data_IF_347423374261
#
_entry.id   IF_347423374261
#
_cell.length_a   1.000
_cell.length_b   1.000
_cell.length_c   1.000
_cell.angle_alpha   90.00
_cell.angle_beta   90.00
_cell.angle_gamma   90.00
#
_symmetry.space_group_name_H-M   'P 1'
#
loop_
_entity.id
_entity.type
_entity.pdbx_description
1 polymer ?
#
# COMPACT_ATOMS: atom_id res chain seq x y z
N UNK A 1 9.98 -12.14 1.19
CA UNK A 1 8.70 -11.37 2.22
C UNK A 1 7.47 -12.64 2.76
N UNK A 2 7.40 -13.18 3.44
CA UNK A 2 6.66 -14.37 3.67
C UNK A 2 5.12 -14.08 4.36
N UNK A 3 5.31 -12.71 4.97
CA UNK A 3 3.45 -12.24 5.00
C UNK A 3 3.12 -11.50 3.88
N UNK A 4 3.66 -11.89 2.35
CA UNK A 4 2.90 -11.63 1.54
C UNK A 4 2.47 -12.75 0.14
N UNK A 5 2.94 -13.64 1.15
CA UNK A 5 2.67 -14.97 0.27
C UNK A 5 1.40 -15.12 -0.14
N UNK A 6 0.65 -15.66 -1.22
CA UNK A 6 -0.49 -15.92 -1.65
C UNK A 6 -1.38 -14.42 -1.68
N UNK A 7 -0.86 -13.29 -1.78
CA UNK A 7 -1.88 -11.90 -1.73
C UNK A 7 -2.72 -12.30 -3.03
N UNK A 8 -1.53 -12.86 -4.11
CA UNK A 8 -2.27 -12.42 -5.85
C UNK A 8 -3.17 -13.99 -5.61
N UNK A 9 -3.27 -14.84 -4.95
CA UNK A 9 -4.37 -15.94 -5.14
C UNK A 9 -3.30 -16.86 -6.83
N UNK A 10 -1.65 -16.95 -6.34
CA UNK A 10 -1.17 -17.88 -7.60
C UNK A 10 -2.23 -19.40 -6.82
N UNK A 11 -2.19 -19.91 -8.20
CA UNK A 11 -2.54 -21.42 -8.63
C UNK A 11 -1.26 -21.85 -8.63
N UNK A 12 -0.66 -23.08 -8.33
CA UNK A 12 0.51 -23.51 -8.89
C UNK A 12 0.64 -23.84 -10.26
N UNK A 13 1.49 -22.77 -10.85
CA UNK A 13 1.85 -22.86 -12.60
C UNK A 13 2.77 -23.35 -12.36
N UNK A 14 3.23 -24.57 -13.21
CA UNK A 14 4.58 -25.13 -13.21
C UNK A 14 5.57 -24.10 -13.93
N UNK A 15 5.35 -23.23 -14.40
CA UNK A 15 6.13 -22.50 -15.51
C UNK A 15 6.21 -21.02 -15.13
N UNK A 16 7.39 -20.79 -15.09
CA UNK A 16 7.93 -19.01 -14.44
C UNK A 16 7.49 -18.12 -15.62
N UNK A 17 6.72 -18.24 -16.69
CA UNK A 17 6.03 -17.37 -17.94
C UNK A 17 5.03 -17.16 -16.88
N UNK A 18 4.34 -17.98 -17.06
CA UNK A 18 2.64 -18.13 -15.68
C UNK A 18 2.84 -17.26 -14.86
N UNK A 19 3.69 -17.80 -14.43
CA UNK A 19 4.00 -16.86 -12.95
C UNK A 19 4.19 -15.04 -12.75
N UNK A 20 4.83 -14.68 -13.79
CA UNK A 20 4.91 -13.03 -14.11
C UNK A 20 3.38 -12.75 -14.98
N UNK A 21 2.93 -13.53 -16.12
CA UNK A 21 2.03 -13.37 -16.49
C UNK A 21 0.69 -12.91 -15.33
N UNK A 22 0.15 -13.90 -14.58
CA UNK A 22 0.04 -14.09 -13.31
C UNK A 22 0.20 -12.65 -12.43
N UNK A 23 1.05 -12.66 -12.15
CA UNK A 23 1.34 -11.63 -11.35
C UNK A 23 1.10 -10.03 -12.11
N UNK A 24 1.20 -9.61 -13.35
CA UNK A 24 1.03 -8.44 -13.93
C UNK A 24 -0.42 -8.90 -13.81
N UNK A 25 -1.20 -9.39 -14.27
CA UNK A 25 -2.72 -9.63 -14.42
C UNK A 25 -3.40 -9.26 -12.62
N UNK A 26 -2.96 -10.45 -11.85
CA UNK A 26 -3.33 -10.02 -10.53
C UNK A 26 -3.06 -8.91 -9.74
N UNK A 27 -1.76 -8.32 -9.86
CA UNK A 27 -1.30 -7.15 -9.50
C UNK A 27 -1.79 -6.03 -10.12
N UNK A 28 -2.56 -5.72 -11.56
CA UNK A 28 -2.99 -4.84 -11.97
C UNK A 28 -4.63 -4.70 -11.48
N UNK A 29 -5.24 -5.58 -10.32
CA UNK A 29 -6.63 -5.36 -10.19
C UNK A 29 -6.39 -4.41 -8.45
N UNK A 30 -7.76 -3.88 -8.69
CA UNK A 30 -7.47 -2.34 -7.38
C UNK A 30 -7.98 -3.76 -6.55
N UNK A 31 -8.39 -4.62 -6.42
CA UNK A 31 -9.06 -5.65 -4.73
C UNK A 31 -7.56 -5.98 -4.72
N UNK A 32 -6.42 -6.16 -5.08
CA UNK A 32 -5.46 -6.96 -4.90
C UNK A 32 -4.62 -5.58 -4.29
N UNK A 33 -4.12 -4.54 -4.97
CA UNK A 33 -3.47 -3.40 -4.76
C UNK A 33 -3.91 -3.07 -2.94
N UNK A 34 -5.58 -2.93 -2.94
CA UNK A 34 -6.00 -2.70 -1.81
C UNK A 34 -5.58 -4.05 -0.59
N UNK A 35 -5.67 -4.73 -1.21
CA UNK A 35 -5.47 -6.06 -0.20
C UNK A 35 -3.77 -6.42 -0.13
N UNK A 36 -3.05 -5.69 -0.79
CA UNK A 36 -1.49 -5.79 -0.54
C UNK A 36 -1.06 -4.50 0.65
N UNK A 37 -1.41 -3.56 0.39
CA UNK A 37 -2.07 -2.09 1.16
C UNK A 37 -2.19 -2.49 2.87
N UNK A 38 -3.31 -3.33 2.88
CA UNK A 38 -3.96 -3.48 4.13
C UNK A 38 -3.04 -4.88 4.92
N UNK A 39 -2.07 -5.42 4.15
CA UNK A 39 -1.69 -6.47 4.92
C UNK A 39 -0.07 -5.78 5.47
N UNK A 40 0.00 -4.58 4.56
CA UNK A 40 1.45 -3.69 5.01
C UNK A 40 1.06 -3.00 6.18
N UNK A 41 -0.26 -2.42 6.12
CA UNK A 41 -1.15 -1.74 7.00
C UNK A 41 -0.71 -2.66 8.53
N UNK A 42 -1.17 -3.87 8.07
CA UNK A 42 -1.44 -4.77 9.47
C UNK A 42 -0.13 -4.73 9.98
N UNK A 43 0.79 -5.24 9.30
CA UNK A 43 2.30 -5.39 9.56
C UNK A 43 2.58 -4.08 10.25
N UNK A 44 2.65 -2.95 9.68
CA UNK A 44 3.24 -1.93 9.79
C UNK A 44 2.75 -1.13 10.93
N UNK A 45 1.67 -1.41 11.86
CA UNK A 45 0.91 -1.17 12.76
C UNK A 45 0.99 -1.57 13.85
N UNK A 46 1.21 -3.19 14.30
CA UNK A 46 2.14 -4.06 14.72
C UNK A 46 3.07 -3.95 15.03
N UNK A 47 4.16 -4.14 14.00
CA UNK A 47 5.52 -3.96 14.72
C UNK A 47 6.04 -2.66 14.81
N UNK A 48 5.22 -1.24 14.71
CA UNK A 48 5.72 -0.08 14.31
C UNK A 48 7.10 0.14 14.03
N UNK A 49 7.35 -0.74 12.60
CA UNK A 49 8.07 -0.55 11.97
C UNK A 49 7.51 -0.15 10.27
N UNK A 50 8.29 0.60 9.87
CA UNK A 50 8.18 0.89 8.63
C UNK A 50 7.87 -0.11 7.40
N UNK A 51 7.18 0.11 6.42
CA UNK A 51 7.37 -0.23 4.92
C UNK A 51 8.98 -0.27 4.70
N UNK A 52 9.14 -1.36 4.47
CA UNK A 52 10.50 -1.57 3.67
C UNK A 52 10.60 -0.96 1.99
N UNK A 53 11.35 -0.76 1.73
CA UNK A 53 11.76 0.32 0.35
C UNK A 53 11.17 -0.79 -1.09
N UNK A 54 11.60 -2.48 -0.23
CA UNK A 54 11.04 -3.65 -1.85
C UNK A 54 9.65 -3.80 -1.49
N UNK A 55 9.06 -3.69 0.02
CA UNK A 55 7.38 -3.73 -0.45
C UNK A 55 6.71 -2.54 -0.94
N UNK A 56 7.16 -1.20 -0.75
CA UNK A 56 6.71 0.06 -1.46
C UNK A 56 6.93 -0.11 -3.41
N UNK A 57 8.07 -0.75 -3.12
CA UNK A 57 8.26 -0.77 -4.53
C UNK A 57 7.21 -1.76 -5.35
N UNK A 58 6.92 -2.74 -4.77
CA UNK A 58 5.65 -4.13 -5.02
C UNK A 58 4.48 -3.60 -5.15
N UNK A 59 4.29 -2.34 -4.58
CA UNK A 59 3.00 -1.83 -3.72
C UNK A 59 2.52 -0.88 -5.07
N UNK A 60 3.85 -0.11 -5.21
CA UNK A 60 4.34 0.93 -6.42
C UNK A 60 3.70 0.36 -7.94
N UNK A 61 4.40 -0.61 -8.20
CA UNK A 61 4.01 -1.54 -9.81
C UNK A 61 2.87 -2.02 -9.62
N UNK A 62 2.33 -2.53 -8.33
CA UNK A 62 0.84 -2.75 -8.66
C UNK A 62 -0.31 -1.76 -9.17
N UNK A 63 0.06 -0.56 -8.11
CA UNK A 63 -0.47 0.76 -8.93
C UNK A 63 0.01 1.46 -10.14
N UNK A 64 0.79 0.89 -10.59
CA UNK A 64 1.37 1.19 -11.77
C UNK A 64 0.38 0.49 -12.50
N UNK A 65 0.42 -0.74 -12.68
CA UNK A 65 -0.44 -1.71 -13.52
C UNK A 65 -1.92 -1.39 -13.71
N UNK A 66 -2.34 -1.21 -12.40
CA UNK A 66 -3.77 -1.08 -12.04
C UNK A 66 -3.89 0.81 -13.07
N UNK A 67 -3.00 1.51 -12.60
CA UNK A 67 -3.64 3.07 -13.60
C UNK A 67 -2.93 2.84 -14.84
N UNK A 68 -2.37 1.80 -15.50
CA UNK A 68 -2.45 1.68 -16.97
C UNK A 68 -3.84 0.67 -17.84
N UNK A 69 -4.02 -0.21 -16.50
CA UNK A 69 -5.73 -0.67 -17.35
C UNK A 69 -6.76 -0.13 -17.38
N UNK A 70 -6.49 1.28 -16.41
CA UNK A 70 -7.90 2.07 -15.82
C UNK A 70 -7.75 3.23 -16.71
N UNK A 71 -9.42 2.56 -17.36
CA UNK A 71 -9.37 4.21 -18.06
C UNK A 71 -10.00 5.47 -17.36
N UNK A 72 -9.95 5.34 -16.49
CA UNK A 72 -9.97 6.93 -15.18
C UNK A 72 -8.23 7.72 -15.20
N UNK A 73 -9.34 9.00 -15.96
CA UNK A 73 -7.90 10.32 -15.70
C UNK A 73 -7.51 10.65 -14.50
N UNK A 74 -7.83 10.03 -13.59
CA UNK A 74 -7.72 10.00 -12.33
C UNK A 74 -6.98 8.96 -12.12
N UNK A 75 -5.45 9.40 -11.11
CA UNK A 75 -4.35 8.23 -11.14
C UNK A 75 -4.90 7.67 -9.39
N UNK A 76 -4.67 5.95 -9.08
CA UNK A 76 -4.10 5.86 -7.71
C UNK A 76 -2.51 6.49 -7.67
N UNK A 77 -2.41 6.84 -6.13
CA UNK A 77 -0.82 7.34 -5.72
C UNK A 77 -0.89 6.62 -4.39
N UNK A 78 0.74 6.96 -3.87
CA UNK A 78 0.85 6.75 -2.62
C UNK A 78 1.04 8.55 -2.05
N UNK A 79 0.45 8.71 -1.12
CA UNK A 79 0.44 9.91 -0.43
C UNK A 79 1.00 9.95 0.88
N UNK A 80 1.79 10.63 1.37
CA UNK A 80 3.33 10.46 2.09
C UNK A 80 3.03 12.24 2.90
N UNK A 81 2.87 11.97 4.57
CA UNK A 81 2.82 13.59 5.06
C UNK A 81 4.47 13.42 5.33
N UNK A 82 4.58 14.51 5.54
CA UNK A 82 6.31 15.02 5.99
C UNK A 82 6.37 14.93 7.75
N UNK A 83 7.75 14.25 8.14
CA UNK A 83 7.98 14.19 10.09
C UNK A 83 8.13 15.39 10.27
N UNK A 84 7.61 15.61 11.18
CA UNK A 84 7.00 17.04 11.86
C UNK A 84 5.84 17.62 11.53
N UNK A 85 5.33 17.22 10.85
CA UNK A 85 3.77 17.64 10.75
C UNK A 85 2.94 17.45 11.36
N UNK A 86 1.53 18.29 11.62
CA UNK A 86 0.54 17.59 12.63
C UNK A 86 -0.13 16.77 12.41
N UNK A 87 -0.61 15.62 13.27
CA UNK A 87 -1.54 14.64 13.05
C UNK A 87 -2.55 15.18 12.58
N UNK A 88 -3.21 14.71 12.39
CA UNK A 88 -4.61 15.10 11.22
C UNK A 88 -5.29 13.41 11.29
N UNK A 89 -6.26 13.15 11.88
CA UNK A 89 -6.65 12.41 11.86
C UNK A 89 -8.11 11.82 10.93
N UNK A 90 -7.73 12.60 10.06
CA UNK A 90 -9.05 12.42 8.86
C UNK A 90 -7.92 11.94 7.65
N UNK A 91 -7.09 12.56 8.15
CA UNK A 91 -5.61 11.29 6.87
C UNK A 91 -4.52 10.22 7.37
N UNK A 92 -4.52 10.24 8.74
CA UNK A 92 -3.70 9.82 9.38
C UNK A 92 -4.26 8.75 10.17
N UNK A 93 -3.49 7.43 10.30
CA UNK A 93 -3.55 5.83 11.49
C UNK A 93 -2.55 6.54 12.65
N UNK A 94 -2.71 6.88 13.92
CA UNK A 94 -2.14 7.31 15.07
C UNK A 94 -1.45 5.12 15.21
N UNK A 95 -0.21 5.32 15.05
CA UNK A 95 0.48 4.39 16.25
C UNK A 95 1.76 5.15 17.04
N UNK A 96 1.34 4.41 18.23
CA UNK A 96 1.65 5.35 19.68
C UNK A 96 0.93 6.38 20.07
N UNK A 97 1.76 8.08 20.32
CA UNK A 97 0.72 8.83 21.31
C UNK A 97 1.19 10.12 20.28
N UNK A 98 0.79 11.09 20.96
CA UNK A 98 1.26 12.83 20.89
C UNK A 98 0.43 13.08 19.31
N UNK A 99 0.59 14.51 18.94
CA UNK A 99 -0.06 15.28 17.92
C UNK A 99 1.48 15.47 17.06
N UNK A 100 2.63 15.16 16.75
CA UNK A 100 3.47 15.66 15.84
C UNK A 100 3.97 14.01 15.19
N UNK A 101 4.07 14.08 14.27
CA UNK A 101 4.34 12.97 13.40
C UNK A 101 6.05 12.91 13.76
N UNK A 102 6.42 11.88 14.15
CA UNK A 102 7.89 11.29 14.26
C UNK A 102 8.07 10.18 12.98
N UNK A 103 7.51 9.59 12.39
CA UNK A 103 8.07 8.32 11.35
C UNK A 103 6.66 8.22 10.78
N UNK A 104 6.81 8.18 9.27
CA UNK A 104 5.99 7.62 8.30
C UNK A 104 6.25 6.13 8.57
N UNK A 105 5.48 5.12 9.16
CA UNK A 105 5.21 3.88 9.10
C UNK A 105 4.94 3.19 7.29
N UNK A 106 3.95 3.75 7.04
CA UNK A 106 3.06 3.53 5.25
C UNK A 106 2.36 4.71 4.66
N UNK A 107 2.81 4.77 3.78
CA UNK A 107 1.75 6.09 3.43
C UNK A 107 0.38 6.08 2.52
N UNK A 108 0.01 6.91 2.63
CA UNK A 108 -1.82 6.54 2.35
C UNK A 108 -1.91 6.23 0.78
N UNK A 109 -3.02 5.23 0.98
CA UNK A 109 -3.12 4.49 -0.86
C UNK A 109 -4.51 5.59 -0.91
N UNK A 110 -4.10 6.52 -1.96
CA UNK A 110 -5.21 7.53 -2.70
C UNK A 110 -5.93 6.62 -4.06
N UNK A 111 -7.35 6.68 -3.73
CA UNK A 111 -7.68 5.76 -5.03
C UNK A 111 -7.90 7.35 -6.04
N UNK A 112 -8.99 6.52 -7.62
CA UNK A 112 -9.13 7.19 -8.58
C UNK A 112 -10.49 8.06 -8.13
N UNK A 113 -11.49 7.86 -7.28
CA UNK A 113 -12.13 8.61 -6.70
C UNK A 113 -11.68 9.11 -5.11
N UNK A 114 -12.74 10.04 -4.82
CA UNK A 114 -12.56 10.59 -3.34
C UNK A 114 -12.85 9.75 -1.89
N UNK A 115 -13.86 9.04 -2.63
CA UNK A 115 -14.34 7.65 -1.02
C UNK A 115 -13.44 6.71 -1.10
N UNK A 116 -11.87 6.74 -2.18
CA UNK A 116 -10.69 5.35 -2.04
C UNK A 116 -9.51 5.73 -1.12
N UNK A 117 -9.62 6.47 -0.29
CA UNK A 117 -8.91 6.80 0.39
C UNK A 117 -8.17 6.07 1.51
N UNK A 118 -7.35 5.40 2.46
CA UNK A 118 -6.62 4.42 3.22
C UNK A 118 -5.57 5.61 3.32
N UNK A 119 -6.09 5.97 4.95
CA UNK A 119 -5.12 6.97 5.83
C UNK A 119 -3.65 5.89 6.15
N UNK A 120 -2.56 6.65 5.90
CA UNK A 120 -1.44 7.19 6.35
C UNK A 120 -1.14 6.61 7.60
N UNK A 121 -0.39 5.18 7.81
CA UNK A 121 -0.04 4.69 9.19
C UNK A 121 1.76 5.53 9.13
N UNK A 122 1.18 6.34 10.80
CA UNK A 122 2.41 7.34 11.20
C UNK A 122 2.47 6.80 13.11
N UNK A 123 4.10 7.08 13.06
CA UNK A 123 4.15 7.13 14.45
C UNK A 123 4.21 8.33 14.66
N UNK A 124 3.75 8.76 15.84
CA UNK A 124 3.83 10.10 16.84
C UNK A 124 4.27 9.80 17.70
N UNK A 125 4.93 10.84 18.50
CA UNK A 125 5.64 11.40 20.07
C UNK A 125 5.47 12.85 20.49
#
# INVERSE_FOLDING_TARGET
MPHLYGIFNQRDFDDDSDDLLTFVVCGGQWENVVRLWKELFKRCAESKVPASDDELALLNNCIALYNHTSMSDKKVMLDSPNVGDDYDYNRHHLVGVGDTIRQVLLPALVGANASSRFNAVVLCS
#
